data_IF_241899379482
#
_entry.id   IF_241899379482
#
_cell.length_a   1.000
_cell.length_b   1.000
_cell.length_c   1.000
_cell.angle_alpha   90.00
_cell.angle_beta   90.00
_cell.angle_gamma   90.00
#
_symmetry.space_group_name_H-M   'P 1'
#
loop_
_entity.id
_entity.type
_entity.pdbx_description
1 polymer ?
#
# COMPACT_ATOMS: atom_id res chain seq x y z
N UNK A 1 -71.54 50.20 32.67
CA UNK A 1 -71.96 50.31 33.60
C UNK A 1 -70.59 50.28 34.64
N UNK A 2 -69.75 51.05 34.59
CA UNK A 2 -69.07 51.73 35.76
C UNK A 2 -67.64 50.76 35.87
N UNK A 3 -66.53 51.94 35.91
CA UNK A 3 -65.61 52.43 36.24
C UNK A 3 -64.37 51.41 37.34
N UNK A 4 -63.78 51.89 37.39
CA UNK A 4 -62.77 53.14 37.39
C UNK A 4 -61.08 52.78 37.99
N UNK A 5 -60.35 53.51 37.51
CA UNK A 5 -59.11 54.26 38.06
C UNK A 5 -58.87 53.44 39.18
N UNK A 6 -57.25 52.81 39.04
CA UNK A 6 -56.14 54.27 40.08
C UNK A 6 -54.78 53.34 39.23
N UNK A 7 -54.12 54.83 38.92
CA UNK A 7 -53.01 55.31 38.61
C UNK A 7 -51.95 54.79 39.65
N UNK A 8 -51.04 54.20 40.04
CA UNK A 8 -49.84 54.29 40.71
C UNK A 8 -48.35 54.49 39.94
N UNK A 9 -47.94 55.48 39.97
CA UNK A 9 -46.72 55.11 39.68
C UNK A 9 -45.50 55.05 40.96
N UNK A 10 -44.74 54.63 40.71
CA UNK A 10 -43.04 54.26 41.69
C UNK A 10 -42.22 53.51 41.14
N UNK A 11 -41.18 54.24 40.99
CA UNK A 11 -39.49 54.23 40.77
C UNK A 11 -39.11 53.35 40.32
N UNK A 12 -38.77 53.64 39.43
CA UNK A 12 -37.04 53.02 38.74
C UNK A 12 -36.31 52.50 39.97
N UNK A 13 -36.04 51.29 39.63
CA UNK A 13 -34.42 50.58 40.24
C UNK A 13 -33.95 50.29 39.09
N UNK A 14 -32.52 50.73 38.33
CA UNK A 14 -31.65 50.00 37.00
C UNK A 14 -30.69 49.42 38.13
N UNK A 15 -30.81 47.95 38.01
CA UNK A 15 -29.86 47.32 38.68
C UNK A 15 -28.43 47.23 37.25
N UNK A 16 -27.45 48.29 37.50
CA UNK A 16 -26.63 48.20 36.18
C UNK A 16 -26.13 46.50 36.20
N UNK A 17 -26.26 46.48 34.29
CA UNK A 17 -25.38 44.95 34.07
C UNK A 17 -24.45 45.67 34.07
N UNK A 18 -23.51 44.54 35.18
CA UNK A 18 -21.97 44.61 34.70
C UNK A 18 -21.77 43.87 33.68
N UNK A 19 -21.62 44.41 32.25
CA UNK A 19 -21.04 43.50 31.20
C UNK A 19 -19.84 43.27 31.53
N UNK A 20 -19.50 41.91 32.13
CA UNK A 20 -18.50 41.02 32.19
C UNK A 20 -17.68 40.33 30.17
N UNK A 21 -17.01 41.77 30.38
CA UNK A 21 -16.24 41.54 28.77
C UNK A 21 -15.13 40.27 29.48
N UNK A 22 -15.57 39.09 28.82
CA UNK A 22 -14.81 37.86 28.87
C UNK A 22 -13.59 38.26 27.97
N UNK A 23 -12.71 38.33 28.18
CA UNK A 23 -11.73 38.39 26.94
C UNK A 23 -11.14 37.09 26.56
N UNK A 24 -11.93 36.59 25.42
CA UNK A 24 -11.41 35.34 25.01
C UNK A 24 -10.16 35.75 23.90
N UNK A 25 -8.94 35.65 24.93
CA UNK A 25 -7.95 35.24 24.25
C UNK A 25 -7.94 34.22 22.84
N UNK A 26 -7.75 34.83 22.03
CA UNK A 26 -7.56 33.44 20.66
C UNK A 26 -6.65 32.70 21.33
N UNK A 27 -6.66 31.37 21.70
CA UNK A 27 -5.82 30.25 22.31
C UNK A 27 -5.73 29.87 20.84
N UNK A 28 -4.44 30.20 20.46
CA UNK A 28 -3.10 30.09 19.65
C UNK A 28 -3.01 28.75 19.78
N UNK A 29 -4.02 27.76 19.16
CA UNK A 29 -3.29 26.33 18.72
C UNK A 29 -1.61 26.40 17.94
N UNK A 30 -1.03 26.57 18.72
CA UNK A 30 0.31 25.82 18.22
C UNK A 30 0.81 24.75 18.04
N UNK A 31 -0.41 24.36 16.65
CA UNK A 31 -0.30 23.15 15.67
C UNK A 31 1.08 22.99 16.02
N UNK A 32 2.04 22.01 16.38
CA UNK A 32 3.12 21.38 16.68
C UNK A 32 3.25 20.32 15.39
N UNK A 33 2.99 21.02 14.22
CA UNK A 33 3.10 20.07 12.92
C UNK A 33 4.35 19.24 12.92
N UNK A 34 4.42 18.17 13.69
CA UNK A 34 5.89 17.33 13.80
C UNK A 34 5.89 17.12 12.34
N UNK A 35 6.52 17.49 11.51
CA UNK A 35 7.26 17.12 10.47
C UNK A 35 7.80 16.08 11.07
N UNK A 36 7.75 15.09 11.00
CA UNK A 36 8.12 13.79 10.77
C UNK A 36 9.07 13.56 9.40
N UNK A 37 10.15 14.16 9.26
CA UNK A 37 11.34 14.72 8.56
C UNK A 37 11.92 12.62 8.53
N UNK A 38 11.20 12.10 8.00
CA UNK A 38 11.31 10.72 7.38
C UNK A 38 12.07 10.93 6.01
N UNK A 39 13.10 11.39 6.10
CA UNK A 39 14.22 11.64 5.21
C UNK A 39 15.07 10.08 5.05
N UNK A 40 14.62 9.35 3.94
CA UNK A 40 15.33 8.22 3.49
C UNK A 40 16.36 8.06 3.31
N UNK A 41 17.34 7.06 3.30
CA UNK A 41 19.06 6.95 2.97
C UNK A 41 18.76 6.24 1.55
N UNK A 42 19.47 5.89 1.23
CA UNK A 42 19.83 5.58 -0.11
C UNK A 42 20.67 3.93 0.58
N UNK A 43 19.87 2.56 0.43
CA UNK A 43 20.88 1.50 1.02
C UNK A 43 21.18 0.65 -0.39
N UNK A 44 22.28 0.53 -0.82
CA UNK A 44 22.96 -0.45 -1.95
C UNK A 44 22.70 -2.45 -1.25
N UNK A 45 21.56 -2.78 -2.12
CA UNK A 45 22.46 -4.52 -1.47
C UNK A 45 23.50 -4.72 -2.30
N UNK A 46 23.85 -6.29 -1.60
CA UNK A 46 24.41 -7.07 -2.06
C UNK A 46 23.52 -7.40 -3.02
N UNK A 47 24.47 -8.31 -4.27
CA UNK A 47 23.77 -8.92 -5.09
C UNK A 47 22.90 -9.88 -5.22
N UNK A 48 21.97 -9.89 -6.24
CA UNK A 48 21.30 -11.01 -6.18
C UNK A 48 20.91 -11.24 -7.54
N UNK A 49 19.29 -11.87 -7.82
CA UNK A 49 18.98 -12.77 -8.91
C UNK A 49 17.39 -12.18 -9.04
N UNK A 50 17.31 -11.71 -10.22
CA UNK A 50 16.15 -10.97 -10.69
C UNK A 50 15.63 -12.57 -11.49
N UNK A 51 14.61 -13.22 -11.00
CA UNK A 51 14.49 -14.54 -11.50
C UNK A 51 13.43 -14.70 -12.16
N UNK A 52 13.20 -13.67 -13.78
CA UNK A 52 12.06 -13.91 -14.04
C UNK A 52 11.46 -15.31 -15.13
N UNK A 53 12.05 -16.20 -14.89
CA UNK A 53 11.96 -17.94 -15.01
C UNK A 53 11.03 -18.04 -13.92
N UNK A 54 11.36 -18.17 -12.49
CA UNK A 54 10.52 -18.30 -11.87
C UNK A 54 9.26 -17.56 -11.94
N UNK A 55 9.36 -15.92 -12.32
CA UNK A 55 8.19 -15.39 -12.29
C UNK A 55 6.85 -15.87 -13.37
N UNK A 56 7.69 -16.31 -14.62
CA UNK A 56 6.92 -16.94 -15.73
C UNK A 56 5.79 -18.30 -15.33
N UNK A 57 6.69 -18.99 -14.84
CA UNK A 57 5.89 -20.21 -14.35
C UNK A 57 4.80 -19.61 -12.77
N UNK A 58 5.40 -18.89 -11.94
CA UNK A 58 4.62 -18.65 -11.60
C UNK A 58 2.72 -18.15 -11.98
N UNK A 59 3.16 -17.21 -13.11
CA UNK A 59 2.21 -16.69 -14.06
C UNK A 59 1.45 -18.39 -14.47
N UNK A 60 1.42 -18.53 -14.81
CA UNK A 60 1.45 -19.55 -15.96
C UNK A 60 0.50 -20.67 -14.28
N UNK A 61 1.05 -21.24 -13.06
CA UNK A 61 0.68 -21.29 -12.54
C UNK A 61 -0.57 -20.66 -11.72
N UNK A 62 -0.90 -19.82 -11.89
CA UNK A 62 -1.66 -18.69 -11.45
C UNK A 62 -2.99 -19.08 -12.34
N UNK A 63 -2.11 -18.91 -13.50
CA UNK A 63 -3.69 -19.21 -14.90
C UNK A 63 -4.04 -20.59 -15.01
N UNK A 64 -3.65 -21.68 -14.40
CA UNK A 64 -4.06 -22.95 -14.42
C UNK A 64 -4.86 -23.00 -13.06
N UNK A 65 -4.76 -22.34 -12.05
CA UNK A 65 -5.52 -21.94 -11.00
C UNK A 65 -6.92 -21.53 -11.43
N UNK A 66 -6.68 -20.09 -11.87
CA UNK A 66 -7.78 -19.19 -12.50
C UNK A 66 -8.66 -20.39 -13.13
N UNK A 67 -8.67 -20.54 -14.22
CA UNK A 67 -9.12 -21.77 -15.18
C UNK A 67 -9.82 -22.57 -14.44
N UNK A 68 -9.28 -23.40 -13.18
CA UNK A 68 -10.45 -24.05 -12.30
C UNK A 68 -11.42 -23.64 -11.95
N UNK A 69 -11.39 -22.28 -11.45
CA UNK A 69 -12.60 -21.59 -11.12
C UNK A 69 -13.34 -21.11 -12.29
N UNK A 70 -13.27 -20.89 -13.48
CA UNK A 70 -13.43 -20.16 -14.62
C UNK A 70 -13.47 -18.59 -14.72
N UNK A 71 -12.31 -18.82 -14.02
CA UNK A 71 -11.76 -16.91 -14.07
C UNK A 71 -11.09 -16.83 -15.46
N UNK A 72 -10.90 -15.65 -16.06
CA UNK A 72 -9.85 -15.37 -17.24
C UNK A 72 -8.53 -15.40 -17.05
N UNK A 73 -7.72 -16.34 -17.90
CA UNK A 73 -6.74 -16.07 -17.47
C UNK A 73 -6.15 -14.03 -17.52
N UNK A 74 -5.30 -13.80 -16.58
CA UNK A 74 -4.42 -12.84 -16.75
C UNK A 74 -2.99 -12.38 -17.20
N UNK A 75 -2.51 -11.42 -17.70
CA UNK A 75 -1.60 -11.58 -18.61
C UNK A 75 -0.29 -10.60 -18.08
N UNK A 76 0.78 -10.71 -18.71
CA UNK A 76 2.20 -10.29 -17.47
C UNK A 76 1.88 -8.90 -18.16
N UNK A 77 2.30 -7.73 -17.31
CA UNK A 77 2.41 -6.50 -17.64
C UNK A 77 3.65 -6.24 -17.81
N UNK A 78 4.23 -5.70 -18.27
CA UNK A 78 5.53 -4.55 -18.26
C UNK A 78 5.92 -4.30 -16.76
N UNK A 79 4.99 -3.19 -16.61
CA UNK A 79 4.97 -2.00 -15.63
C UNK A 79 5.28 -3.06 -14.50
N UNK A 80 3.54 -4.36 -14.28
CA UNK A 80 3.65 -4.63 -13.21
C UNK A 80 4.50 -5.51 -12.86
N UNK A 81 5.39 -6.07 -13.78
CA UNK A 81 6.71 -6.90 -13.94
C UNK A 81 8.05 -6.53 -12.96
N UNK A 82 7.95 -4.86 -13.73
CA UNK A 82 9.38 -4.14 -13.28
C UNK A 82 8.83 -3.74 -11.48
N UNK A 83 7.86 -3.48 -11.22
CA UNK A 83 7.59 -3.14 -10.29
C UNK A 83 7.19 -4.68 -8.97
N UNK A 84 6.72 -5.26 -9.40
CA UNK A 84 6.90 -6.92 -8.54
C UNK A 84 8.29 -7.01 -8.61
N UNK A 85 9.35 -6.80 -9.11
CA UNK A 85 10.60 -7.58 -9.06
C UNK A 85 11.27 -6.32 -8.28
N UNK A 86 10.96 -4.53 -8.26
CA UNK A 86 11.38 -4.04 -7.10
C UNK A 86 10.69 -4.12 -5.76
N UNK A 87 9.53 -4.62 -6.01
CA UNK A 87 8.58 -4.62 -4.60
C UNK A 87 9.63 -6.51 -3.83
N UNK A 88 9.66 -7.26 -4.87
CA UNK A 88 10.46 -8.39 -4.65
C UNK A 88 11.87 -8.07 -3.31
N UNK A 89 12.79 -7.34 -4.36
CA UNK A 89 14.08 -6.87 -3.95
C UNK A 89 13.68 -5.71 -2.33
N UNK A 90 12.86 -5.01 -2.65
CA UNK A 90 12.24 -4.07 -1.07
C UNK A 90 11.95 -5.35 0.42
N UNK A 91 11.55 -6.31 -0.30
CA UNK A 91 10.96 -7.73 0.87
C UNK A 91 12.45 -8.23 1.49
N UNK A 92 13.51 -8.09 1.25
CA UNK A 92 15.14 -8.25 1.93
C UNK A 92 15.27 -7.36 2.77
N UNK A 93 14.75 -6.05 2.77
CA UNK A 93 15.17 -5.33 3.89
C UNK A 93 13.86 -5.71 5.17
N UNK A 94 12.31 -5.02 4.30
CA UNK A 94 11.32 -5.01 5.07
C UNK A 94 10.26 -5.78 4.41
N UNK A 95 10.43 -6.80 5.09
CA UNK A 95 9.04 -8.17 4.60
C UNK A 95 7.38 -7.40 5.41
N UNK A 96 6.78 -6.67 4.63
CA UNK A 96 6.04 -5.87 4.16
C UNK A 96 5.02 -5.51 3.43
N UNK A 97 3.52 -5.43 3.34
CA UNK A 97 3.04 -4.41 2.68
C UNK A 97 3.14 -2.80 2.64
N UNK A 98 4.02 -2.50 3.68
CA UNK A 98 4.78 -0.90 3.42
C UNK A 98 6.15 -1.15 2.73
N UNK A 99 6.23 -0.38 2.22
CA UNK A 99 7.95 -0.20 1.41
C UNK A 99 8.89 0.18 2.97
N UNK A 100 10.19 -0.19 1.95
CA UNK A 100 11.29 0.09 3.00
C UNK A 100 11.43 1.99 3.01
N UNK A 101 10.72 2.65 2.34
CA UNK A 101 10.58 4.41 2.76
C UNK A 101 9.26 4.83 3.04
N UNK A 102 8.85 3.62 4.01
CA UNK A 102 7.16 4.36 4.76
C UNK A 102 6.07 3.52 3.71
N UNK A 103 6.35 3.98 2.59
CA UNK A 103 4.98 4.73 1.87
C UNK A 103 4.24 3.09 1.33
N UNK A 104 2.72 2.97 1.12
CA UNK A 104 2.08 1.81 1.26
C UNK A 104 2.65 1.16 -0.52
N UNK A 105 2.90 -0.65 -0.44
CA UNK A 105 2.76 -1.34 -1.57
C UNK A 105 2.66 -0.50 -2.67
N UNK A 106 1.12 0.12 -2.99
CA UNK A 106 0.38 0.45 -3.96
C UNK A 106 1.77 1.75 -4.50
N UNK A 107 2.21 2.41 -3.97
CA UNK A 107 2.85 3.63 -4.58
C UNK A 107 3.57 2.89 -5.39
N UNK A 108 4.31 2.16 -5.62
CA UNK A 108 5.19 1.39 -6.69
C UNK A 108 4.37 1.33 -7.91
N UNK A 109 2.90 0.70 -7.54
CA UNK A 109 2.03 -0.25 -9.67
C UNK A 109 2.38 0.98 -10.27
N UNK A 110 2.26 0.84 -11.19
CA UNK A 110 2.02 1.84 -12.40
C UNK A 110 0.60 2.51 -12.91
N UNK A 111 -0.30 1.51 -12.15
CA UNK A 111 -1.61 1.62 -12.49
C UNK A 111 -2.27 1.57 -10.36
N UNK A 112 -3.80 2.41 -10.72
CA UNK A 112 -4.21 1.97 -9.81
C UNK A 112 -5.91 1.79 -9.58
N UNK A 113 -5.89 1.15 -11.08
CA UNK A 113 -6.80 0.41 -11.31
C UNK A 113 -7.32 -1.10 -10.42
N UNK A 114 -8.11 -0.92 -9.60
CA UNK A 114 -8.44 -2.20 -8.55
C UNK A 114 -7.18 -2.92 -8.03
N UNK A 115 -5.85 -2.45 -7.78
CA UNK A 115 -4.89 -2.68 -7.44
C UNK A 115 -4.48 -3.87 -6.35
N UNK A 116 -4.03 -4.86 -6.00
CA UNK A 116 -3.30 -6.10 -5.03
C UNK A 116 -2.32 -6.71 -5.03
N UNK A 117 -1.65 -6.61 -3.96
CA UNK A 117 -0.36 -7.45 -3.57
C UNK A 117 -0.61 -8.68 -2.70
N UNK A 118 0.17 -9.59 -3.02
CA UNK A 118 0.48 -10.99 -2.60
C UNK A 118 2.19 -10.88 -2.66
N UNK A 119 2.46 -11.11 -1.10
CA UNK A 119 4.08 -11.54 -1.12
C UNK A 119 3.83 -12.62 0.18
N UNK A 120 5.35 -13.50 -0.58
CA UNK A 120 5.98 -14.73 0.44
C UNK A 120 7.41 -14.55 0.20
N UNK A 121 7.97 -15.32 1.32
CA UNK A 121 9.67 -15.26 1.52
C UNK A 121 9.86 -16.80 1.65
N UNK A 122 10.91 -17.20 1.13
CA UNK A 122 11.16 -18.52 1.38
C UNK A 122 10.72 -19.80 0.83
N UNK A 123 9.91 -19.70 0.31
CA UNK A 123 8.88 -20.65 -0.70
C UNK A 123 10.11 -20.79 -1.81
N UNK A 124 10.94 -22.83 -1.93
CA UNK A 124 12.13 -22.89 -2.68
C UNK A 124 12.06 -22.80 -4.12
N UNK A 125 10.05 -22.80 -4.65
CA UNK A 125 9.97 -23.15 -6.11
C UNK A 125 8.72 -22.35 -6.30
N UNK A 126 8.34 -22.25 -7.78
CA UNK A 126 6.95 -21.53 -8.10
C UNK A 126 6.14 -21.91 -7.54
N UNK A 127 5.80 -23.59 -7.19
CA UNK A 127 4.99 -24.93 -6.95
C UNK A 127 4.58 -24.16 -5.52
N UNK A 128 5.99 -24.37 -4.79
CA UNK A 128 5.62 -23.76 -3.09
C UNK A 128 5.48 -22.69 -2.82
N UNK A 129 5.41 -21.58 -3.91
CA UNK A 129 4.75 -20.50 -3.06
C UNK A 129 3.45 -20.50 -3.76
N UNK A 130 3.03 -20.73 -4.80
CA UNK A 130 1.31 -20.84 -5.54
C UNK A 130 0.92 -21.72 -4.24
N UNK A 131 1.00 -22.73 -3.80
CA UNK A 131 0.09 -23.86 -2.95
C UNK A 131 0.13 -22.97 -1.42
N UNK A 132 1.36 -21.80 -1.18
CA UNK A 132 0.77 -21.04 0.35
C UNK A 132 0.37 -20.13 -0.29
N UNK A 133 0.01 -19.73 -1.23
CA UNK A 133 -0.69 -18.74 -1.57
C UNK A 133 -2.39 -19.09 -1.63
N UNK A 134 -2.89 -20.50 -2.28
CA UNK A 134 -3.71 -20.69 -2.46
C UNK A 134 -4.63 -21.20 -1.05
N UNK A 135 -3.40 -21.60 -0.15
CA UNK A 135 -3.84 -21.73 1.31
C UNK A 135 -4.42 -20.87 1.91
N UNK A 136 -4.03 -19.91 1.77
CA UNK A 136 -4.25 -18.15 2.48
C UNK A 136 -5.83 -17.49 1.68
N UNK A 137 -6.64 -17.45 2.64
CA UNK A 137 -7.78 -17.20 1.81
C UNK A 137 -8.06 -15.78 1.13
N UNK A 138 -7.00 -14.35 1.94
CA UNK A 138 -6.65 -13.46 1.62
C UNK A 138 -5.84 -13.58 0.00
N UNK A 139 -4.69 -14.12 0.24
CA UNK A 139 -4.17 -14.26 -1.19
C UNK A 139 -4.89 -14.69 -2.17
N UNK A 140 -5.38 -15.68 -2.02
CA UNK A 140 -6.26 -16.56 -3.39
C UNK A 140 -7.76 -15.46 -3.50
N UNK A 141 -7.98 -14.97 -2.64
CA UNK A 141 -9.06 -13.76 -2.86
C UNK A 141 -8.54 -12.83 -3.96
N UNK A 142 -7.24 -12.41 -3.94
CA UNK A 142 -6.34 -11.76 -4.91
C UNK A 142 -6.18 -12.41 -6.36
N UNK A 143 -5.62 -13.85 -6.31
CA UNK A 143 -5.79 -14.25 -7.20
C UNK A 143 -7.03 -14.65 -7.99
N UNK A 144 -8.18 -14.94 -7.53
CA UNK A 144 -9.25 -15.32 -8.03
C UNK A 144 -10.05 -13.61 -8.51
N UNK A 145 -9.97 -12.50 -7.90
CA UNK A 145 -10.52 -11.47 -8.00
C UNK A 145 -10.68 -11.42 -9.99
N UNK A 146 -12.13 -11.14 -10.06
CA UNK A 146 -12.75 -11.58 -11.15
C UNK A 146 -12.16 -10.36 -12.07
N UNK A 147 -11.97 -9.03 -11.74
CA UNK A 147 -11.21 -7.99 -12.45
C UNK A 147 -10.39 -7.97 -12.72
N UNK A 148 -9.45 -8.83 -12.75
CA UNK A 148 -7.75 -8.58 -13.02
C UNK A 148 -7.88 -8.91 -13.97
N UNK A 149 -7.21 -8.40 -15.09
CA UNK A 149 -6.68 -8.17 -16.33
C UNK A 149 -4.94 -8.24 -16.93
N UNK A 150 -4.00 -7.71 -15.73
CA UNK A 150 -3.30 -7.61 -15.66
C UNK A 150 -2.10 -8.10 -14.40
N UNK A 151 -1.34 -9.14 -14.44
CA UNK A 151 -0.29 -9.28 -13.34
C UNK A 151 1.06 -8.79 -13.60
N UNK A 152 1.82 -8.46 -12.61
CA UNK A 152 3.32 -8.46 -12.45
C UNK A 152 3.72 -9.52 -11.48
N UNK A 153 4.50 -10.50 -11.41
CA UNK A 153 5.12 -11.26 -10.93
C UNK A 153 6.74 -11.20 -10.49
N UNK A 154 7.18 -10.81 -9.46
CA UNK A 154 8.28 -11.03 -8.76
C UNK A 154 9.27 -11.87 -8.60
N UNK A 155 10.20 -12.39 -8.60
CA UNK A 155 11.34 -12.99 -7.77
C UNK A 155 12.36 -13.00 -7.58
N UNK A 156 12.80 -12.43 -6.60
CA UNK A 156 14.43 -12.20 -6.28
C UNK A 156 14.99 -13.38 -5.29
N UNK A 157 16.18 -13.71 -5.73
CA UNK A 157 17.16 -14.72 -5.25
C UNK A 157 18.26 -13.79 -4.60
N UNK A 158 18.59 -13.65 -2.97
CA UNK A 158 19.69 -13.54 -2.21
C UNK A 158 19.92 -13.90 -1.41
N UNK A 159 21.62 -14.29 -0.93
CA UNK A 159 21.91 -15.18 -0.03
C UNK A 159 20.52 -16.37 0.58
N UNK A 160 20.61 -16.97 -0.58
CA UNK A 160 19.86 -18.08 -0.56
C UNK A 160 18.58 -18.39 -0.52
N UNK A 161 18.17 -17.29 -0.23
CA UNK A 161 16.46 -17.31 0.12
C UNK A 161 15.85 -16.54 -1.57
N UNK A 162 14.63 -16.90 -1.45
CA UNK A 162 13.49 -15.97 -2.73
C UNK A 162 12.99 -15.14 -1.72
N UNK A 163 12.39 -14.25 -2.71
CA UNK A 163 11.19 -13.01 -2.52
C UNK A 163 10.47 -13.10 -3.22
N UNK A 164 9.03 -13.27 -2.89
CA UNK A 164 7.83 -13.08 -3.77
C UNK A 164 7.03 -12.10 -4.09
N UNK A 165 6.76 -11.70 -4.75
CA UNK A 165 5.67 -10.76 -4.81
C UNK A 165 4.61 -11.22 -6.42
N UNK A 166 3.39 -11.04 -6.11
CA UNK A 166 2.21 -11.08 -6.97
C UNK A 166 1.73 -9.42 -7.20
N UNK A 167 1.38 -8.79 -8.23
CA UNK A 167 1.21 -7.73 -7.91
C UNK A 167 -0.34 -8.01 -9.20
N UNK A 168 -1.19 -7.81 -8.88
CA UNK A 168 -2.89 -7.45 -10.25
C UNK A 168 -3.33 -6.23 -10.52
N UNK A 169 -3.98 -5.69 -11.10
CA UNK A 169 -4.65 -5.27 -11.88
C UNK A 169 -5.96 -5.09 -13.10
N UNK A 170 -6.75 -4.47 -12.97
CA UNK A 170 -7.91 -4.54 -13.60
C UNK A 170 -7.48 -3.05 -14.66
N UNK A 171 -5.96 -3.02 -15.24
CA UNK A 171 -5.70 -2.44 -16.30
C UNK A 171 -5.02 -3.28 -17.11
N UNK A 172 -5.50 -2.67 -18.45
CA UNK A 172 -5.12 -3.37 -19.63
C UNK A 172 -3.74 -3.95 -19.61
N UNK A 173 -2.89 -4.78 -20.22
CA UNK A 173 -1.77 -5.14 -19.98
C UNK A 173 -0.91 -4.78 -21.00
N UNK A 174 0.09 -3.71 -20.95
CA UNK A 174 1.13 -3.97 -21.89
C UNK A 174 1.95 -4.95 -22.35
N UNK A 175 2.19 -6.07 -22.65
CA UNK A 175 2.58 -7.24 -22.87
C UNK A 175 3.62 -6.96 -23.00
N UNK A 176 4.60 -7.99 -22.33
CA UNK A 176 6.19 -8.59 -22.58
C UNK A 176 6.46 -9.85 -22.68
N UNK A 177 7.65 -9.89 -23.37
CA UNK A 177 8.33 -11.23 -23.45
C UNK A 177 8.69 -11.68 -22.51
N UNK A 178 9.30 -12.88 -21.82
CA UNK A 178 9.96 -13.16 -20.46
C UNK A 178 11.58 -12.72 -20.95
N UNK A 179 11.90 -11.82 -19.84
CA UNK A 179 13.41 -11.51 -19.88
C UNK A 179 14.09 -12.83 -19.28
N UNK A 180 15.68 -12.41 -19.59
CA UNK A 180 16.40 -13.59 -19.22
C UNK A 180 16.52 -12.61 -17.97
N UNK A 181 17.20 -13.74 -16.53
CA UNK A 181 17.84 -13.63 -15.21
C UNK A 181 18.64 -12.93 -15.45
N UNK A 182 18.35 -11.66 -14.49
CA UNK A 182 19.46 -10.89 -14.15
C UNK A 182 19.85 -11.03 -13.13
N UNK A 183 21.44 -10.33 -12.70
CA UNK A 183 22.16 -10.18 -11.64
C UNK A 183 22.06 -8.74 -11.00
N UNK A 184 21.75 -8.62 -10.47
CA UNK A 184 21.28 -7.13 -9.68
C UNK A 184 22.29 -6.27 -8.20
N UNK A 185 22.29 -5.56 -8.33
CA UNK A 185 22.69 -5.13 -6.81
C UNK A 185 21.70 -3.66 -6.76
N UNK A 186 20.37 -3.66 -6.31
CA UNK A 186 19.56 -3.13 -5.88
C UNK A 186 20.12 -1.77 -5.26
N UNK A 187 19.49 -0.67 -5.43
CA UNK A 187 19.48 0.46 -4.57
C UNK A 187 18.08 1.08 -4.16
N UNK A 188 18.05 0.79 -3.09
CA UNK A 188 16.56 1.13 -2.08
C UNK A 188 16.66 2.37 -1.58
N UNK A 189 15.57 3.42 -1.15
CA UNK A 189 15.37 4.41 -0.91
C UNK A 189 14.80 3.92 0.76
N UNK A 190 15.33 3.89 2.11
CA UNK A 190 14.74 3.06 3.13
C UNK A 190 14.73 4.38 4.70
N UNK A 191 14.26 4.14 5.34
CA UNK A 191 13.93 4.72 6.79
C UNK A 191 15.09 4.55 7.42
N UNK A 192 15.47 5.23 7.56
CA UNK A 192 17.00 4.60 9.06
C UNK A 192 16.35 4.01 9.76
N UNK A 193 15.37 4.12 10.63
CA UNK A 193 14.50 2.88 11.26
C UNK A 193 14.75 1.58 11.23
N UNK A 194 14.81 0.87 9.87
CA UNK A 194 14.66 -0.20 9.58
C UNK A 194 15.92 -0.74 9.22
N UNK A 195 17.07 0.14 9.25
CA UNK A 195 18.24 -0.47 9.58
C UNK A 195 19.59 -0.42 10.52
N UNK A 196 18.47 -1.01 11.57
CA UNK A 196 19.30 -0.96 12.78
C UNK A 196 18.34 -2.39 13.38
#
# INVERSE_FOLDING_TARGET
MNETKEEKTRHLFWPALLLLLLLLAPVHMVRVQAASDQSTVELKLSQGIRRYDYAYQVLDLVNQERAKKNRNPVTMDKNLLECAMTRAEELTVYASHTRPNGSICFSAFPYFEDPSENLAINQGTPEEVMESWIESSGHYTNIMNSKNVSAGIGCYSQNGHLYWIQCFSSHAAETCTQPANQNVSPVLSVLPRLMN
#
